data_IF_562194410519
#
_entry.id   IF_562194410519
#
_cell.length_a   1.000
_cell.length_b   1.000
_cell.length_c   1.000
_cell.angle_alpha   90.00
_cell.angle_beta   90.00
_cell.angle_gamma   90.00
#
_symmetry.space_group_name_H-M   'P 1'
#
loop_
_entity.id
_entity.type
_entity.pdbx_description
1 polymer ?
#
# COMPACT_ATOMS: atom_id res chain seq x y z
N UNK A 1 -84.00 -36.62 -43.93
CA UNK A 1 -82.95 -35.95 -43.12
C UNK A 1 -82.29 -37.53 -42.60
N UNK A 2 -81.54 -38.36 -43.60
CA UNK A 2 -80.65 -39.12 -42.80
C UNK A 2 -79.04 -38.35 -41.79
N UNK A 3 -79.19 -38.34 -40.53
CA UNK A 3 -77.75 -38.03 -40.41
C UNK A 3 -76.74 -38.33 -40.51
N UNK A 4 -75.77 -38.74 -41.52
CA UNK A 4 -74.29 -39.16 -40.62
C UNK A 4 -73.62 -38.96 -39.80
N UNK A 5 -73.31 -40.12 -38.98
CA UNK A 5 -72.67 -39.99 -37.59
C UNK A 5 -70.97 -40.59 -38.45
N UNK A 6 -70.32 -40.01 -38.72
CA UNK A 6 -69.10 -40.25 -38.57
C UNK A 6 -68.29 -41.03 -37.50
N UNK A 7 -67.62 -42.23 -37.61
CA UNK A 7 -66.86 -42.92 -36.51
C UNK A 7 -65.59 -41.96 -36.16
N UNK A 8 -65.69 -41.22 -35.56
CA UNK A 8 -64.12 -40.61 -34.86
C UNK A 8 -63.72 -41.48 -34.11
N UNK A 9 -63.84 -42.44 -33.53
CA UNK A 9 -63.15 -43.11 -32.34
C UNK A 9 -62.49 -44.50 -32.93
N UNK A 10 -62.16 -44.48 -34.34
CA UNK A 10 -61.01 -45.51 -34.86
C UNK A 10 -59.76 -44.78 -34.70
N UNK A 11 -60.05 -43.58 -35.38
CA UNK A 11 -58.43 -42.60 -35.28
C UNK A 11 -57.93 -42.25 -34.16
N UNK A 12 -58.63 -42.10 -33.10
CA UNK A 12 -58.18 -41.74 -31.99
C UNK A 12 -57.33 -42.94 -30.96
N UNK A 13 -58.12 -44.15 -31.27
CA UNK A 13 -56.97 -45.44 -30.46
C UNK A 13 -55.76 -45.59 -31.37
N UNK A 14 -55.65 -45.89 -32.77
CA UNK A 14 -54.45 -46.02 -32.90
C UNK A 14 -53.55 -44.90 -32.97
N UNK A 15 -53.61 -43.53 -32.68
CA UNK A 15 -52.88 -42.55 -32.66
C UNK A 15 -52.66 -42.69 -31.28
N UNK A 16 -53.24 -43.01 -29.99
CA UNK A 16 -52.74 -43.29 -28.76
C UNK A 16 -52.11 -44.42 -28.61
N UNK A 17 -52.18 -45.94 -29.55
CA UNK A 17 -51.30 -46.61 -29.34
C UNK A 17 -50.09 -46.47 -30.07
N UNK A 18 -49.81 -45.95 -31.03
CA UNK A 18 -48.46 -45.36 -31.92
C UNK A 18 -47.54 -43.90 -31.02
N UNK A 19 -48.48 -43.24 -30.23
CA UNK A 19 -47.69 -42.47 -29.62
C UNK A 19 -47.12 -43.04 -28.20
N UNK A 20 -48.38 -43.96 -27.67
CA UNK A 20 -47.82 -44.95 -26.43
C UNK A 20 -46.69 -45.41 -26.90
N UNK A 21 -46.38 -46.49 -28.03
CA UNK A 21 -45.86 -47.09 -28.57
C UNK A 21 -44.25 -46.38 -28.90
N UNK A 22 -44.13 -45.36 -29.33
CA UNK A 22 -42.62 -44.01 -29.55
C UNK A 22 -42.62 -43.57 -28.50
N UNK A 23 -43.35 -43.19 -27.75
CA UNK A 23 -43.00 -42.83 -25.89
C UNK A 23 -43.08 -43.55 -25.29
N UNK A 24 -42.78 -45.40 -25.15
CA UNK A 24 -42.26 -46.57 -24.43
C UNK A 24 -41.16 -46.49 -24.77
N UNK A 25 -40.95 -46.76 -26.24
CA UNK A 25 -39.55 -46.76 -27.08
C UNK A 25 -38.38 -45.87 -27.19
N UNK A 26 -38.72 -44.17 -26.94
CA UNK A 26 -37.82 -43.17 -26.25
C UNK A 26 -37.34 -43.42 -24.36
N UNK A 27 -38.19 -43.99 -23.82
CA UNK A 27 -38.32 -43.84 -22.41
C UNK A 27 -37.82 -45.38 -22.10
N UNK A 28 -37.75 -46.16 -22.92
CA UNK A 28 -37.03 -47.65 -22.45
C UNK A 28 -35.50 -47.69 -22.04
N UNK A 29 -35.72 -48.27 -21.04
CA UNK A 29 -34.02 -48.56 -20.87
C UNK A 29 -34.04 -50.25 -20.90
N UNK A 30 -32.32 -50.13 -21.43
CA UNK A 30 -31.90 -51.55 -21.70
C UNK A 30 -31.79 -52.82 -20.33
N UNK A 31 -31.49 -54.02 -20.36
CA UNK A 31 -31.00 -54.98 -19.79
C UNK A 31 -30.09 -54.27 -18.62
N UNK A 32 -29.26 -53.46 -19.27
CA UNK A 32 -27.75 -52.77 -18.27
C UNK A 32 -28.55 -51.32 -17.78
N UNK A 33 -29.71 -50.68 -17.67
CA UNK A 33 -30.28 -49.91 -17.31
C UNK A 33 -30.29 -48.38 -18.15
N UNK A 34 -29.59 -48.46 -19.27
CA UNK A 34 -29.38 -47.08 -20.17
C UNK A 34 -30.21 -46.93 -20.99
N UNK A 35 -30.99 -46.06 -21.35
CA UNK A 35 -32.30 -45.57 -22.20
C UNK A 35 -31.24 -45.50 -23.67
N UNK A 36 -32.37 -45.12 -24.80
CA UNK A 36 -31.16 -45.14 -26.14
C UNK A 36 -30.75 -43.74 -26.23
N UNK A 37 -30.61 -43.07 -25.75
CA UNK A 37 -29.56 -42.01 -25.52
C UNK A 37 -28.04 -42.70 -24.50
N UNK A 38 -28.04 -43.64 -24.47
CA UNK A 38 -26.78 -44.40 -23.61
C UNK A 38 -26.74 -43.83 -22.21
N UNK A 39 -28.14 -43.01 -21.56
CA UNK A 39 -28.17 -43.04 -20.27
C UNK A 39 -28.78 -43.57 -19.51
N UNK A 40 -28.27 -43.98 -18.15
CA UNK A 40 -29.27 -44.78 -16.85
C UNK A 40 -30.31 -43.40 -16.48
N UNK A 41 -31.01 -44.22 -15.46
CA UNK A 41 -31.94 -43.30 -14.50
C UNK A 41 -31.61 -42.29 -14.25
N UNK A 42 -30.26 -41.97 -13.74
CA UNK A 42 -30.01 -40.81 -13.20
C UNK A 42 -29.43 -39.49 -13.96
N UNK A 43 -29.03 -39.95 -15.30
CA UNK A 43 -28.87 -39.25 -16.73
C UNK A 43 -27.57 -39.24 -16.97
N UNK A 44 -26.72 -40.48 -16.42
CA UNK A 44 -25.18 -40.99 -16.68
C UNK A 44 -25.20 -41.45 -17.21
N UNK A 45 -23.85 -41.50 -18.30
CA UNK A 45 -23.67 -43.00 -19.57
C UNK A 45 -22.84 -43.76 -18.68
N UNK A 46 -22.29 -44.93 -19.46
CA UNK A 46 -21.47 -45.96 -19.16
C UNK A 46 -20.40 -45.47 -18.38
N UNK A 47 -19.81 -44.59 -18.56
CA UNK A 47 -18.65 -44.08 -18.34
C UNK A 47 -18.97 -43.01 -16.40
N UNK A 48 -19.72 -42.78 -16.56
CA UNK A 48 -20.33 -41.89 -15.12
C UNK A 48 -20.24 -40.17 -15.47
N UNK A 49 -20.99 -40.15 -16.70
CA UNK A 49 -20.96 -38.63 -16.97
C UNK A 49 -22.19 -38.45 -17.64
N UNK A 50 -22.77 -36.96 -17.07
CA UNK A 50 -24.52 -36.67 -17.79
C UNK A 50 -23.80 -35.98 -19.17
N UNK A 51 -24.82 -35.72 -19.66
CA UNK A 51 -25.07 -35.31 -21.21
C UNK A 51 -24.41 -34.08 -21.45
N UNK A 52 -23.92 -33.18 -20.53
CA UNK A 52 -22.95 -31.69 -20.58
C UNK A 52 -21.16 -32.45 -20.63
N UNK A 53 -21.09 -33.95 -19.93
CA UNK A 53 -19.72 -34.69 -20.15
C UNK A 53 -18.93 -34.57 -18.47
N UNK A 54 -19.94 -34.17 -17.23
CA UNK A 54 -19.39 -34.35 -15.93
C UNK A 54 -20.18 -35.06 -15.22
N UNK A 55 -19.49 -35.35 -14.08
CA UNK A 55 -19.64 -36.86 -13.64
C UNK A 55 -20.46 -36.35 -12.25
N UNK A 56 -20.98 -37.25 -11.64
CA UNK A 56 -22.02 -37.20 -10.35
C UNK A 56 -21.45 -35.94 -9.40
N UNK A 57 -19.82 -35.51 -9.19
CA UNK A 57 -19.21 -34.64 -8.35
C UNK A 57 -19.12 -33.41 -8.99
N UNK A 58 -19.87 -33.41 -10.85
CA UNK A 58 -19.39 -31.87 -11.38
C UNK A 58 -18.24 -31.75 -12.06
N UNK A 59 -17.39 -32.92 -11.90
CA UNK A 59 -15.85 -32.88 -12.63
C UNK A 59 -16.26 -33.48 -14.37
N UNK A 60 -15.49 -32.98 -14.80
CA UNK A 60 -15.07 -33.74 -16.22
C UNK A 60 -14.36 -34.59 -16.63
N UNK A 61 -14.43 -35.49 -17.80
CA UNK A 61 -12.94 -36.20 -17.89
C UNK A 61 -11.87 -35.78 -17.86
N UNK A 62 -10.98 -34.77 -17.96
CA UNK A 62 -9.99 -34.26 -17.43
C UNK A 62 -10.10 -33.89 -15.59
N UNK A 63 -10.64 -33.82 -15.07
CA UNK A 63 -11.03 -33.21 -13.42
C UNK A 63 -11.35 -32.48 -12.91
N UNK A 64 -12.11 -30.81 -14.35
CA UNK A 64 -12.56 -30.03 -14.35
C UNK A 64 -14.24 -29.55 -14.11
N UNK A 65 -14.25 -28.79 -13.24
CA UNK A 65 -15.85 -28.54 -13.19
C UNK A 65 -15.71 -27.76 -14.11
N UNK A 66 -16.94 -26.78 -14.28
CA UNK A 66 -18.34 -26.14 -15.32
C UNK A 66 -17.50 -25.22 -15.35
N UNK A 67 -16.62 -24.41 -14.67
CA UNK A 67 -16.01 -23.23 -14.25
C UNK A 67 -14.17 -23.43 -14.64
N UNK A 68 -14.18 -24.32 -15.17
CA UNK A 68 -12.55 -25.30 -15.40
C UNK A 68 -11.59 -25.06 -14.11
N UNK A 69 -12.09 -25.51 -13.13
CA UNK A 69 -11.16 -25.43 -11.82
C UNK A 69 -11.19 -26.72 -11.58
N UNK A 70 -10.41 -27.67 -11.11
CA UNK A 70 -9.90 -28.92 -10.51
C UNK A 70 -10.25 -28.87 -9.25
N UNK A 71 -10.65 -30.29 -8.37
CA UNK A 71 -11.29 -30.62 -6.95
C UNK A 71 -10.49 -30.06 -6.07
N UNK A 72 -9.75 -29.31 -6.21
CA UNK A 72 -8.59 -28.67 -5.26
C UNK A 72 -8.71 -26.55 -5.73
N UNK A 73 -9.61 -26.81 -6.63
CA UNK A 73 -9.93 -25.56 -6.94
C UNK A 73 -8.53 -24.68 -7.34
N UNK A 74 -7.89 -25.51 -8.89
CA UNK A 74 -7.29 -24.87 -9.53
C UNK A 74 -7.20 -25.21 -10.96
N UNK A 75 -6.77 -24.16 -11.91
CA UNK A 75 -7.35 -24.24 -13.03
C UNK A 75 -6.31 -24.93 -13.78
N UNK A 76 -6.07 -25.26 -15.35
CA UNK A 76 -5.46 -25.93 -15.91
C UNK A 76 -4.05 -25.52 -16.34
N UNK A 77 -4.06 -23.66 -15.74
CA UNK A 77 -2.37 -23.35 -15.81
C UNK A 77 -2.02 -22.93 -14.47
N UNK A 78 -3.24 -23.96 -13.62
CA UNK A 78 -2.52 -24.20 -12.38
C UNK A 78 -2.73 -22.76 -11.44
N UNK A 79 -4.10 -22.12 -11.29
CA UNK A 79 -4.01 -20.99 -10.43
C UNK A 79 -5.26 -21.20 -10.14
N UNK A 80 -6.01 -20.53 -8.97
CA UNK A 80 -7.31 -20.96 -7.99
C UNK A 80 -7.74 -19.57 -8.83
N UNK A 81 -9.26 -19.71 -8.46
CA UNK A 81 -10.33 -18.50 -8.70
C UNK A 81 -9.83 -17.07 -8.50
N UNK A 82 -8.78 -16.57 -8.10
CA UNK A 82 -7.99 -15.16 -7.50
C UNK A 82 -7.31 -15.20 -8.00
N UNK A 83 -6.63 -16.32 -8.64
CA UNK A 83 -5.37 -16.26 -9.49
C UNK A 83 -4.12 -16.44 -9.03
N UNK A 84 -3.90 -17.17 -8.10
CA UNK A 84 -2.60 -17.85 -7.02
C UNK A 84 -2.08 -18.62 -7.62
N UNK A 85 -1.34 -19.41 -7.73
CA UNK A 85 -0.78 -20.60 -7.98
C UNK A 85 -0.64 -21.51 -6.01
N UNK A 86 -0.86 -22.77 -6.04
CA UNK A 86 -0.34 -23.11 -4.82
C UNK A 86 0.28 -23.16 -3.40
N UNK A 87 1.13 -22.41 -4.49
CA UNK A 87 2.47 -21.84 -3.36
C UNK A 87 2.19 -20.14 -2.74
N UNK A 88 0.63 -19.62 -3.49
CA UNK A 88 0.02 -18.40 -3.07
C UNK A 88 0.83 -16.84 -4.27
N UNK A 89 1.33 -17.66 -4.77
CA UNK A 89 2.14 -16.65 -6.24
C UNK A 89 0.95 -16.18 -7.48
N UNK A 90 1.07 -15.52 -7.92
CA UNK A 90 -0.03 -14.89 -8.92
C UNK A 90 1.15 -15.29 -10.26
N UNK A 91 0.59 -15.18 -11.58
CA UNK A 91 0.82 -15.26 -12.79
C UNK A 91 2.27 -14.71 -12.98
N UNK A 92 2.62 -13.40 -12.39
CA UNK A 92 3.90 -12.67 -12.61
C UNK A 92 5.22 -13.32 -11.12
N UNK A 93 4.62 -14.11 -10.54
CA UNK A 93 5.81 -14.82 -9.10
C UNK A 93 5.37 -13.76 -8.38
N UNK A 94 4.23 -13.11 -7.99
CA UNK A 94 4.16 -12.15 -7.05
C UNK A 94 2.92 -12.44 -5.59
N UNK A 95 3.19 -12.16 -4.60
CA UNK A 95 2.08 -12.96 -3.49
C UNK A 95 0.97 -11.87 -3.73
N UNK A 96 -0.11 -12.26 -2.58
CA UNK A 96 -1.09 -11.35 -2.28
C UNK A 96 -0.84 -9.42 -1.54
N UNK A 97 0.54 -9.38 -1.24
CA UNK A 97 0.87 -8.44 -0.68
C UNK A 97 1.92 -7.81 -1.70
N UNK A 98 1.98 -8.67 -3.14
CA UNK A 98 2.74 -7.91 -3.93
C UNK A 98 4.67 -8.37 -3.67
N UNK A 99 5.06 -9.12 -3.06
CA UNK A 99 6.23 -9.40 -2.94
C UNK A 99 6.18 -11.26 -3.61
N UNK A 100 7.48 -11.45 -4.23
CA UNK A 100 8.00 -12.64 -4.73
C UNK A 100 8.28 -13.65 -4.17
N UNK A 101 9.07 -14.69 -4.14
CA UNK A 101 9.50 -15.65 -3.50
C UNK A 101 10.74 -15.25 -2.43
N UNK A 102 11.47 -14.53 -3.02
CA UNK A 102 12.63 -13.27 -2.41
C UNK A 102 12.03 -12.30 -1.38
N UNK A 103 11.05 -12.01 -1.10
CA UNK A 103 10.11 -10.92 -0.14
C UNK A 103 10.89 -9.87 -1.33
N UNK A 104 10.56 -9.70 -2.39
CA UNK A 104 10.97 -8.64 -3.26
C UNK A 104 9.75 -7.72 -3.94
N UNK A 105 9.55 -6.56 -3.76
CA UNK A 105 8.20 -6.45 -4.82
C UNK A 105 8.53 -6.29 -5.97
N UNK A 106 7.75 -5.46 -7.17
CA UNK A 106 8.25 -5.35 -8.31
C UNK A 106 9.21 -4.35 -9.23
N UNK A 107 9.76 -3.77 -8.22
CA UNK A 107 10.88 -2.80 -8.19
C UNK A 107 12.06 -3.16 -7.51
N UNK A 108 12.08 -4.97 -6.59
CA UNK A 108 13.62 -5.29 -6.54
C UNK A 108 13.42 -4.80 -4.92
N UNK A 109 12.51 -4.04 -3.79
CA UNK A 109 12.33 -3.44 -3.15
C UNK A 109 11.48 -4.77 -1.61
N UNK A 110 12.70 -4.47 -0.69
CA UNK A 110 12.23 -5.16 0.14
C UNK A 110 10.83 -5.15 1.19
N UNK A 111 9.91 -5.30 1.67
CA UNK A 111 9.35 -4.84 2.88
C UNK A 111 9.30 -3.54 3.63
N UNK A 112 10.79 -3.23 4.05
CA UNK A 112 11.39 -1.96 4.30
C UNK A 112 10.95 -0.66 3.20
N UNK A 113 11.10 -1.07 1.77
CA UNK A 113 10.76 -0.58 0.77
C UNK A 113 12.18 -0.13 0.00
N UNK A 114 13.33 -0.92 0.45
CA UNK A 114 14.26 -0.81 0.00
C UNK A 114 15.00 -2.18 -0.89
N UNK A 115 15.86 -1.63 -1.70
CA UNK A 115 16.77 -2.60 -2.43
C UNK A 115 17.94 -3.28 -1.57
N UNK A 116 18.74 -4.36 -2.06
CA UNK A 116 19.66 -4.88 -1.62
C UNK A 116 20.74 -3.95 -1.05
N UNK A 117 20.61 -2.62 -2.32
CA UNK A 117 21.81 -1.79 -2.23
C UNK A 117 21.53 -0.36 -0.90
N UNK A 118 20.40 -0.48 -0.15
CA UNK A 118 19.75 0.37 0.09
C UNK A 118 19.08 1.20 -0.12
N UNK A 119 18.20 1.26 -1.49
CA UNK A 119 17.76 2.41 -2.23
C UNK A 119 16.28 1.99 -2.47
N UNK A 120 14.94 2.73 -2.13
CA UNK A 120 13.93 2.62 -2.61
C UNK A 120 13.58 2.56 -3.70
N UNK A 121 12.27 2.56 -4.58
CA UNK A 121 12.08 2.47 -5.76
C UNK A 121 12.07 3.85 -6.80
N UNK A 122 12.19 4.99 -5.89
CA UNK A 122 12.87 6.12 -6.68
C UNK A 122 14.20 6.48 -7.04
N UNK A 123 15.27 5.19 -6.03
CA UNK A 123 16.46 5.30 -6.22
C UNK A 123 17.40 6.34 -5.04
N UNK A 124 16.50 6.76 -3.83
CA UNK A 124 16.97 7.14 -2.75
C UNK A 124 17.35 6.11 -1.66
N UNK A 125 18.33 6.45 -1.05
CA UNK A 125 18.21 5.90 0.20
C UNK A 125 17.30 5.93 1.60
N UNK A 126 17.61 5.78 2.73
CA UNK A 126 16.95 5.73 3.59
C UNK A 126 16.63 7.18 4.56
N UNK A 127 18.19 8.12 3.75
CA UNK A 127 18.40 9.36 4.64
C UNK A 127 17.39 9.99 2.86
N UNK A 128 17.39 9.75 2.16
CA UNK A 128 16.90 10.37 0.63
C UNK A 128 17.72 10.98 0.01
N UNK A 129 19.05 10.36 -0.25
CA UNK A 129 19.85 10.36 -1.15
C UNK A 129 20.17 9.62 -2.42
N UNK A 130 20.38 9.91 -3.39
CA UNK A 130 20.49 9.15 -4.67
C UNK A 130 21.67 8.37 -4.61
N UNK A 131 22.41 7.75 -5.84
CA UNK A 131 23.61 7.05 -5.66
C UNK A 131 24.84 8.21 -5.78
N UNK A 132 23.98 9.16 -5.92
CA UNK A 132 25.43 10.58 -6.40
C UNK A 132 25.46 11.03 -4.99
N UNK A 133 24.95 10.94 -4.00
CA UNK A 133 24.75 11.41 -2.87
C UNK A 133 24.00 12.74 -2.98
N UNK A 134 22.73 12.81 -3.82
CA UNK A 134 22.09 14.08 -3.67
C UNK A 134 20.79 13.70 -3.42
N UNK A 135 20.31 14.78 -2.94
CA UNK A 135 18.29 14.85 -2.95
C UNK A 135 17.50 15.18 -4.01
N UNK A 136 16.49 14.93 -3.59
CA UNK A 136 15.37 15.62 -4.71
C UNK A 136 15.60 16.61 -5.25
N UNK A 137 16.23 17.58 -4.36
CA UNK A 137 16.65 18.96 -4.82
C UNK A 137 17.77 19.07 -5.60
N UNK A 138 18.54 17.84 -4.98
CA UNK A 138 19.99 18.40 -5.88
C UNK A 138 20.98 19.00 -4.93
N UNK A 139 20.40 18.84 -3.28
CA UNK A 139 21.61 19.17 -2.68
C UNK A 139 22.40 18.18 -2.11
N UNK A 140 23.50 18.35 -2.30
CA UNK A 140 24.45 17.35 -1.53
C UNK A 140 24.95 17.28 -0.31
N UNK A 141 25.14 16.22 0.30
CA UNK A 141 25.67 16.19 1.76
C UNK A 141 26.06 17.48 2.31
N UNK A 142 27.25 18.31 1.55
CA UNK A 142 28.16 19.76 1.77
C UNK A 142 26.78 20.34 2.31
N UNK A 143 25.77 20.56 1.31
CA UNK A 143 24.92 21.82 1.92
C UNK A 143 24.17 21.55 2.86
N UNK A 144 23.86 20.06 3.44
CA UNK A 144 23.64 19.98 4.85
C UNK A 144 24.18 20.18 6.16
N UNK A 145 26.03 19.60 5.82
CA UNK A 145 26.66 19.76 6.97
C UNK A 145 26.88 21.51 6.82
N UNK A 146 27.15 22.18 5.72
CA UNK A 146 27.24 23.75 6.34
C UNK A 146 26.41 24.08 6.20
N UNK A 147 24.99 23.78 6.81
CA UNK A 147 23.47 24.07 6.98
C UNK A 147 23.37 23.71 8.70
N UNK A 148 24.09 22.55 9.13
CA UNK A 148 24.32 22.28 10.35
C UNK A 148 25.30 22.82 10.99
N UNK A 149 26.13 23.13 10.76
CA UNK A 149 27.30 23.94 11.11
C UNK A 149 27.11 24.95 11.53
N UNK A 150 25.80 25.70 10.49
CA UNK A 150 25.77 27.23 11.37
C UNK A 150 24.72 26.89 12.34
N UNK A 151 24.04 26.09 12.10
CA UNK A 151 22.79 25.73 13.66
C UNK A 151 23.55 25.66 14.75
N UNK A 152 25.05 24.80 14.63
CA UNK A 152 25.96 24.41 15.69
C UNK A 152 26.21 26.02 16.21
N UNK A 153 26.80 26.91 15.42
CA UNK A 153 27.23 28.10 15.63
C UNK A 153 26.33 28.64 16.14
N UNK A 154 25.23 29.14 16.03
CA UNK A 154 24.01 29.87 16.52
C UNK A 154 23.67 29.37 17.75
N UNK A 155 23.89 28.02 18.09
CA UNK A 155 23.48 27.22 19.31
C UNK A 155 24.33 27.45 20.82
N UNK A 156 26.02 27.58 19.98
CA UNK A 156 26.89 27.84 21.02
C UNK A 156 26.77 29.33 21.41
N UNK A 157 26.39 30.36 20.30
CA UNK A 157 26.78 31.80 20.40
C UNK A 157 25.15 32.05 21.60
N UNK A 158 23.90 31.61 21.18
CA UNK A 158 22.95 31.87 22.33
C UNK A 158 23.47 31.08 24.14
N UNK A 159 24.03 30.28 23.81
CA UNK A 159 24.36 29.47 25.11
C UNK A 159 25.47 30.48 25.87
N UNK A 160 25.83 31.14 25.14
CA UNK A 160 27.03 32.11 25.82
C UNK A 160 26.79 33.39 26.26
N UNK A 161 25.12 33.88 25.09
CA UNK A 161 24.45 34.88 25.31
C UNK A 161 23.60 35.23 26.56
N UNK A 162 22.63 33.39 26.63
CA UNK A 162 21.97 33.33 28.00
C UNK A 162 22.97 33.42 29.43
N UNK A 163 24.22 33.27 29.32
CA UNK A 163 24.96 32.77 30.61
C UNK A 163 25.64 34.30 31.11
N UNK A 164 25.33 35.41 30.03
CA UNK A 164 25.64 37.05 29.94
C UNK A 164 24.06 37.43 30.50
N UNK A 165 23.26 36.99 30.26
CA UNK A 165 21.96 37.84 30.76
C UNK A 165 21.71 38.27 29.56
N UNK A 166 22.30 37.99 28.55
CA UNK A 166 21.62 39.09 27.04
C UNK A 166 20.78 38.05 26.03
N UNK A 167 19.15 38.24 26.77
CA UNK A 167 18.38 37.36 26.19
C UNK A 167 18.03 37.70 25.02
N UNK A 168 17.87 38.76 24.60
CA UNK A 168 17.48 39.43 23.72
C UNK A 168 18.32 38.54 21.78
N UNK A 169 20.03 39.08 22.12
CA UNK A 169 20.56 38.08 21.38
C UNK A 169 20.29 37.08 21.70
N UNK A 170 20.61 35.67 22.44
CA UNK A 170 20.13 34.60 22.38
C UNK A 170 18.84 34.05 21.96
N UNK A 171 17.92 34.90 21.91
CA UNK A 171 16.53 34.38 21.09
C UNK A 171 16.54 34.75 19.94
N UNK A 172 17.27 35.68 19.43
CA UNK A 172 17.55 35.96 17.69
C UNK A 172 18.39 34.93 17.23
N UNK A 173 19.41 34.14 17.82
CA UNK A 173 19.87 33.43 17.33
C UNK A 173 19.33 32.03 17.28
N UNK A 174 19.11 31.92 18.24
CA UNK A 174 18.13 30.04 18.49
C UNK A 174 16.71 30.34 17.82
N UNK A 175 16.17 31.91 17.47
CA UNK A 175 15.50 31.66 16.33
C UNK A 175 15.93 31.46 14.85
N UNK A 176 16.62 31.81 14.68
CA UNK A 176 17.70 31.53 13.18
C UNK A 176 17.96 30.19 13.26
N UNK A 177 18.48 29.65 14.07
CA UNK A 177 18.53 28.41 14.46
C UNK A 177 17.59 27.16 13.96
N UNK A 178 16.40 27.78 14.01
CA UNK A 178 15.12 27.06 13.96
C UNK A 178 14.69 26.92 12.62
N UNK A 179 15.17 28.17 12.05
CA UNK A 179 14.30 28.60 10.96
C UNK A 179 14.71 27.44 9.98
N UNK A 180 16.63 27.70 10.03
CA UNK A 180 17.37 26.56 9.01
C UNK A 180 17.55 25.55 9.21
N UNK A 181 17.40 24.36 10.81
CA UNK A 181 17.17 23.63 10.47
C UNK A 181 15.33 22.95 10.08
N UNK A 182 14.36 24.29 10.66
CA UNK A 182 13.04 23.20 9.54
C UNK A 182 13.54 23.32 8.53
N UNK A 183 13.66 24.38 7.90
CA UNK A 183 14.06 24.38 6.33
C UNK A 183 15.10 23.06 5.55
N UNK A 184 16.09 22.61 6.66
CA UNK A 184 16.96 21.70 6.15
C UNK A 184 16.12 20.22 5.99
N UNK A 185 15.06 20.18 6.89
CA UNK A 185 14.03 19.07 7.01
C UNK A 185 13.33 19.14 5.62
N UNK A 186 12.06 20.35 6.01
CA UNK A 186 11.45 20.53 4.67
C UNK A 186 12.35 20.57 3.23
N UNK A 187 13.24 20.76 2.71
CA UNK A 187 14.22 20.84 2.01
C UNK A 187 14.52 19.27 1.54
N UNK A 188 14.83 18.28 2.27
CA UNK A 188 15.06 17.35 2.18
C UNK A 188 13.72 16.58 1.70
N UNK A 189 12.44 16.62 2.62
CA UNK A 189 11.14 15.96 2.19
C UNK A 189 10.44 16.17 0.51
N UNK A 190 10.35 17.82 0.15
CA UNK A 190 9.93 18.17 -0.60
C UNK A 190 10.79 19.36 -1.83
N UNK A 191 11.00 18.84 -2.82
CA UNK A 191 11.68 19.22 -3.74
C UNK A 191 11.47 21.01 -3.77
N UNK A 192 9.72 20.80 -4.16
CA UNK A 192 9.19 22.29 -4.86
C UNK A 192 8.21 23.23 -3.84
N UNK A 193 8.56 22.61 -2.36
CA UNK A 193 8.18 23.77 -1.26
C UNK A 193 8.95 25.21 -1.85
N UNK A 194 8.58 26.27 -1.75
CA UNK A 194 9.02 27.04 -1.71
C UNK A 194 9.31 27.66 0.15
N UNK A 195 10.67 27.34 0.48
CA UNK A 195 11.45 28.11 1.80
C UNK A 195 11.53 28.87 1.85
N UNK A 196 11.35 30.24 1.16
CA UNK A 196 11.13 31.51 1.57
C UNK A 196 10.15 31.75 2.43
N UNK A 197 8.93 31.20 2.81
CA UNK A 197 7.70 31.00 3.84
C UNK A 197 8.45 31.44 5.31
N UNK A 198 7.64 32.16 6.07
CA UNK A 198 7.91 32.26 7.30
C UNK A 198 7.96 31.14 8.27
N UNK A 199 8.87 31.02 9.33
CA UNK A 199 9.06 29.94 10.11
C UNK A 199 7.72 29.06 10.59
N UNK A 200 6.71 29.99 10.45
CA UNK A 200 5.16 29.80 10.69
C UNK A 200 4.81 29.03 10.30
N UNK A 201 4.81 29.91 8.82
CA UNK A 201 4.34 28.51 7.94
C UNK A 201 5.20 27.83 7.67
N UNK A 202 6.29 27.21 7.76
CA UNK A 202 7.35 26.20 7.60
C UNK A 202 6.93 25.12 9.00
N UNK A 203 6.97 25.56 9.85
CA UNK A 203 6.28 24.78 10.91
C UNK A 203 5.02 24.10 10.53
N UNK A 204 4.18 24.71 10.09
CA UNK A 204 2.66 24.24 9.82
C UNK A 204 2.43 23.13 8.43
N UNK A 205 3.62 23.44 7.85
CA UNK A 205 4.29 22.43 6.90
C UNK A 205 4.64 21.32 7.39
N UNK A 206 5.39 21.36 7.95
CA UNK A 206 5.95 20.22 8.89
C UNK A 206 4.99 19.41 9.70
N UNK A 207 3.98 20.08 9.61
CA UNK A 207 3.20 19.26 11.00
C UNK A 207 1.88 18.57 9.65
N UNK A 208 1.69 19.53 8.78
CA UNK A 208 0.10 19.00 8.00
C UNK A 208 0.92 17.50 6.83
N UNK A 209 2.45 17.45 6.67
CA UNK A 209 3.36 16.76 5.88
C UNK A 209 3.80 15.31 7.42
N UNK A 210 3.35 15.40 8.45
CA UNK A 210 3.64 14.17 9.49
C UNK A 210 5.59 13.88 9.44
N UNK A 211 6.34 15.65 9.35
CA UNK A 211 7.60 15.33 9.03
C UNK A 211 8.39 14.88 10.90
N UNK A 212 7.73 15.62 11.91
CA UNK A 212 7.90 15.15 13.10
C UNK A 212 6.65 15.21 13.58
N UNK A 213 6.66 14.14 15.21
CA UNK A 213 5.43 14.03 15.89
C UNK A 213 5.12 15.35 16.55
N UNK A 214 3.94 14.98 16.68
CA UNK A 214 2.72 16.52 17.17
C UNK A 214 3.47 16.60 18.06
N UNK A 215 3.99 16.20 19.38
CA UNK A 215 4.43 16.80 20.70
C UNK A 215 5.85 17.66 20.36
N UNK A 216 6.74 17.30 19.22
CA UNK A 216 7.65 18.19 18.74
C UNK A 216 7.34 19.46 17.77
N UNK A 217 6.08 19.22 17.19
CA UNK A 217 5.65 20.23 16.44
C UNK A 217 5.09 21.34 17.40
N UNK A 218 4.43 20.76 18.82
CA UNK A 218 3.96 21.80 19.90
C UNK A 218 5.33 22.90 20.64
N UNK A 219 6.68 21.91 20.63
CA UNK A 219 7.37 22.07 20.69
C UNK A 219 8.27 23.61 20.12
N UNK A 220 8.11 22.89 18.52
CA UNK A 220 8.74 23.90 17.74
C UNK A 220 7.71 25.57 18.05
N UNK A 221 6.28 25.78 18.29
CA UNK A 221 5.81 26.77 18.08
C UNK A 221 5.82 27.26 19.25
N UNK A 222 5.78 26.47 20.22
CA UNK A 222 6.26 27.02 21.99
C UNK A 222 7.87 28.03 21.57
N UNK A 223 8.69 27.34 21.05
CA UNK A 223 10.26 27.89 20.86
C UNK A 223 10.15 28.93 20.07
N UNK A 224 9.72 29.18 18.71
CA UNK A 224 9.14 30.29 18.25
C UNK A 224 8.79 31.07 18.79
N UNK A 225 7.57 31.36 19.63
CA UNK A 225 7.27 32.43 20.49
C UNK A 225 7.79 32.87 21.65
N UNK A 226 8.59 32.15 22.28
CA UNK A 226 9.71 32.39 23.35
C UNK A 226 10.79 33.32 22.71
N UNK A 227 10.74 33.02 21.73
CA UNK A 227 11.97 33.68 20.67
C UNK A 227 11.31 35.07 19.93
N UNK A 228 10.29 35.60 20.63
CA UNK A 228 9.70 36.89 19.94
C UNK A 228 10.07 37.71 20.53
N UNK A 229 11.05 38.93 19.85
CA UNK A 229 11.25 39.88 20.17
C UNK A 229 10.25 41.09 21.28
N UNK A 230 8.96 40.85 20.94
CA UNK A 230 8.34 41.87 21.57
C UNK A 230 7.44 40.76 22.58
N UNK A 231 7.73 39.75 23.18
CA UNK A 231 7.67 39.24 24.57
C UNK A 231 8.17 39.39 26.10
N UNK A 232 9.94 40.04 25.70
CA UNK A 232 10.44 39.68 26.48
C UNK A 232 10.13 40.57 27.78
N UNK A 233 9.92 39.95 29.00
CA UNK A 233 9.68 40.56 30.11
C UNK A 233 10.55 40.99 30.95
N UNK A 234 10.67 42.05 32.12
CA UNK A 234 11.79 42.35 32.78
C UNK A 234 11.63 41.49 34.02
N UNK A 235 11.37 40.39 33.63
CA UNK A 235 11.36 39.13 34.45
C UNK A 235 12.55 37.83 33.88
N UNK A 236 14.02 37.94 34.54
CA UNK A 236 15.08 37.50 33.88
C UNK A 236 14.63 35.67 34.06
N UNK A 237 14.14 35.48 35.38
CA UNK A 237 14.53 33.65 35.76
C UNK A 237 13.08 33.39 34.46
N UNK A 238 12.45 34.32 33.79
CA UNK A 238 10.95 33.24 32.83
C UNK A 238 11.61 33.71 32.02
N UNK A 239 12.68 34.71 31.16
CA UNK A 239 13.22 34.82 30.32
C UNK A 239 14.18 33.53 29.84
N UNK A 240 14.96 33.29 31.10
CA UNK A 240 16.08 32.50 31.13
C UNK A 240 15.14 31.16 30.79
N UNK A 241 13.95 30.72 31.44
CA UNK A 241 13.34 29.01 31.60
C UNK A 241 12.83 29.13 29.82
N UNK A 242 12.30 29.96 29.33
CA UNK A 242 11.67 30.23 28.21
C UNK A 242 13.15 29.90 27.17
N UNK A 243 13.78 30.94 27.31
CA UNK A 243 15.22 30.59 26.23
C UNK A 243 16.11 29.40 26.24
N UNK A 244 16.14 28.91 27.75
CA UNK A 244 16.48 27.58 27.66
C UNK A 244 15.48 26.54 27.13
N UNK A 245 14.50 26.61 26.76
CA UNK A 245 13.16 25.37 26.16
C UNK A 245 13.65 25.72 24.97
N UNK A 246 13.83 26.91 24.02
CA UNK A 246 13.66 27.15 23.22
C UNK A 246 15.41 26.77 22.62
N UNK A 247 16.40 26.66 23.50
CA UNK A 247 17.41 25.97 22.89
C UNK A 247 17.60 24.47 22.96
N UNK A 248 16.72 24.03 23.82
CA UNK A 248 16.44 22.58 23.88
C UNK A 248 15.72 22.12 22.91
N UNK A 249 15.48 22.95 22.27
CA UNK A 249 14.03 22.67 20.95
C UNK A 249 14.91 22.44 19.72
N UNK A 250 15.37 23.34 19.66
CA UNK A 250 16.55 23.38 18.62
C UNK A 250 17.61 22.72 19.16
N UNK A 251 18.46 21.99 19.96
CA UNK A 251 18.86 20.84 20.26
C UNK A 251 18.56 19.61 19.44
N UNK A 252 17.42 19.16 20.01
CA UNK A 252 16.23 17.90 19.35
C UNK A 252 16.00 18.14 17.90
N UNK A 253 15.81 19.59 17.23
CA UNK A 253 16.10 20.14 15.73
C UNK A 253 17.36 19.39 15.35
N UNK A 254 18.58 19.99 16.18
CA UNK A 254 19.44 19.62 14.91
C UNK A 254 19.55 17.83 14.85
N UNK A 255 19.09 17.18 15.94
CA UNK A 255 19.33 15.58 15.66
C UNK A 255 18.59 15.19 14.46
N UNK A 256 17.33 15.61 14.06
CA UNK A 256 17.18 15.52 12.46
C UNK A 256 17.67 16.19 11.42
N UNK A 257 18.30 16.94 11.64
CA UNK A 257 19.49 17.76 10.50
C UNK A 257 20.83 16.78 10.54
N UNK A 258 21.27 16.48 11.80
CA UNK A 258 22.47 15.78 11.69
C UNK A 258 22.65 14.37 10.58
N UNK A 259 21.50 13.22 10.56
CA UNK A 259 21.44 12.18 9.49
C UNK A 259 21.64 12.90 8.11
N UNK A 260 21.42 14.07 8.13
CA UNK A 260 21.37 14.44 6.36
C UNK A 260 22.77 14.68 5.96
N UNK A 261 23.78 15.01 7.44
CA UNK A 261 24.96 15.40 6.85
C UNK A 261 26.27 14.37 6.91
N UNK A 262 25.70 12.96 7.72
CA UNK A 262 26.10 11.83 7.99
C UNK A 262 26.72 11.42 6.06
N UNK A 263 28.19 11.38 6.37
CA UNK A 263 28.80 9.95 5.38
C UNK A 263 28.79 8.84 6.39
N UNK A 264 27.67 8.05 6.17
CA UNK A 264 28.26 6.74 6.79
C UNK A 264 28.98 5.59 6.39
N UNK A 265 30.35 5.97 7.13
CA UNK A 265 31.00 4.78 6.40
C UNK A 265 30.98 3.37 6.88
#
# INVERSE_FOLDING_TARGET
MKKYVTPVVAVAGVLITATSIVIKKKFGYDKDGYNSSEFDKNGYDREGYDENGYNQSGFDKNGYDKEGYDERGYNQSGFDKNGYDREGYDESGYDQSGFDKNGLDEYGCDKTGYDKNGYNKYGFDKYGFDKAGYDQRGNGRDYYTCEYDKILSFMKKAKNQMKQGEFGYASHDIRIGLEIGVKCVIAHFNRDYDLEQTLDKNISYCKYHELFDEDFIEQLYDAKNHCNPLQHDNDEEKNYGQLHFSYKTLERLSEYVFPLTAIIQ
#
